data_IF_370651861954
#
_entry.id   IF_370651861954
#
_cell.length_a   1.000
_cell.length_b   1.000
_cell.length_c   1.000
_cell.angle_alpha   90.00
_cell.angle_beta   90.00
_cell.angle_gamma   90.00
#
_symmetry.space_group_name_H-M   'P 1'
#
loop_
_entity.id
_entity.type
_entity.pdbx_description
1 polymer ?
#
# COMPACT_ATOMS: atom_id res chain seq x y z
N UNK A 1 10.96 18.42 9.90
CA UNK A 1 10.56 17.20 10.11
C UNK A 1 9.72 16.12 9.39
N UNK A 2 10.05 14.98 9.78
CA UNK A 2 9.12 14.39 9.30
C UNK A 2 8.18 13.65 10.60
N UNK A 3 6.64 13.83 10.41
CA UNK A 3 6.00 13.36 11.60
C UNK A 3 5.25 12.06 11.35
N UNK A 4 5.11 11.60 9.71
CA UNK A 4 4.64 10.27 9.35
C UNK A 4 5.23 10.01 8.36
N UNK A 5 5.22 8.72 8.09
CA UNK A 5 5.93 7.87 7.17
C UNK A 5 4.99 6.93 6.72
N UNK A 6 4.67 7.34 5.44
CA UNK A 6 3.82 6.44 4.45
C UNK A 6 4.32 5.48 3.40
N UNK A 7 4.33 3.79 3.63
CA UNK A 7 4.46 2.99 3.02
C UNK A 7 3.58 2.57 1.81
N UNK A 8 3.93 2.48 0.39
CA UNK A 8 3.22 1.60 -0.28
C UNK A 8 3.28 -0.03 0.20
N UNK A 9 2.56 -0.77 -0.06
CA UNK A 9 2.55 -2.22 0.46
C UNK A 9 3.15 -3.12 -0.99
N UNK A 10 2.79 -3.12 -2.12
CA UNK A 10 3.40 -4.30 -2.91
C UNK A 10 4.58 -3.29 -3.40
N UNK A 11 5.47 -4.03 -3.67
CA UNK A 11 6.80 -3.62 -4.28
C UNK A 11 7.89 -3.04 -2.99
N UNK A 12 7.36 -2.55 -1.98
CA UNK A 12 7.49 -2.19 -0.76
C UNK A 12 7.93 -3.06 0.34
N UNK A 13 6.19 -2.82 1.34
CA UNK A 13 6.25 -3.53 2.08
C UNK A 13 6.33 -5.54 2.10
N UNK A 14 5.79 -5.89 0.99
CA UNK A 14 5.41 -6.99 0.53
C UNK A 14 6.19 -7.15 -0.71
N UNK A 15 6.39 -8.49 -1.32
CA UNK A 15 7.17 -9.02 -2.72
C UNK A 15 5.82 -10.01 -3.42
N UNK A 16 5.28 -9.90 -4.65
CA UNK A 16 5.03 -11.23 -4.68
C UNK A 16 5.86 -12.76 -4.66
N UNK A 17 5.69 -13.61 -4.24
CA UNK A 17 6.24 -14.91 -4.54
C UNK A 17 6.55 -15.49 -5.98
N UNK A 18 7.08 -16.60 -6.20
CA UNK A 18 7.46 -16.83 -7.40
C UNK A 18 6.54 -18.29 -7.34
N UNK A 19 5.11 -17.95 -7.46
CA UNK A 19 4.05 -18.95 -7.53
C UNK A 19 3.04 -19.05 -8.85
N UNK A 20 2.63 -19.88 -9.44
CA UNK A 20 2.10 -20.27 -10.53
C UNK A 20 0.50 -19.94 -10.14
N UNK A 21 -0.11 -18.75 -10.46
CA UNK A 21 -1.66 -18.99 -10.47
C UNK A 21 -2.45 -19.36 -11.61
N UNK A 22 -4.04 -19.75 -11.40
CA UNK A 22 -4.10 -19.85 -12.34
C UNK A 22 -4.66 -19.03 -13.08
N UNK A 23 -5.54 -19.21 -14.44
CA UNK A 23 -6.01 -17.49 -15.12
C UNK A 23 -6.58 -16.82 -14.61
N UNK A 24 -7.68 -17.91 -14.08
CA UNK A 24 -8.94 -17.12 -13.47
C UNK A 24 -8.06 -15.87 -12.48
N UNK A 25 -7.24 -16.80 -11.23
CA UNK A 25 -6.90 -15.98 -10.53
C UNK A 25 -5.55 -14.53 -10.86
N UNK A 26 -4.78 -14.94 -11.77
CA UNK A 26 -4.16 -13.90 -12.85
C UNK A 26 -5.15 -12.52 -12.79
N UNK A 27 -6.26 -13.19 -13.71
CA UNK A 27 -7.34 -11.93 -13.95
C UNK A 27 -7.48 -10.78 -12.90
N UNK A 28 -7.88 -11.73 -11.80
CA UNK A 28 -8.45 -10.80 -10.87
C UNK A 28 -7.13 -10.36 -10.30
N UNK A 29 -6.29 -10.91 -10.15
CA UNK A 29 -5.31 -9.90 -9.40
C UNK A 29 -4.91 -8.64 -9.89
N UNK A 30 -4.64 -8.57 -11.47
CA UNK A 30 -4.55 -7.90 -12.31
C UNK A 30 -5.29 -6.54 -12.18
N UNK A 31 -6.32 -6.83 -11.62
CA UNK A 31 -7.42 -5.44 -11.16
C UNK A 31 -7.42 -5.19 -10.18
N UNK A 32 -6.35 -5.60 -8.92
CA UNK A 32 -6.48 -4.98 -7.67
C UNK A 32 -5.92 -3.66 -7.19
N UNK A 33 -5.12 -3.29 -8.30
CA UNK A 33 -4.65 -1.81 -7.89
C UNK A 33 -5.46 -1.20 -9.37
N UNK A 34 -6.29 -1.11 -9.83
CA UNK A 34 -6.84 -0.45 -11.14
C UNK A 34 -8.50 0.08 -10.84
N UNK A 35 -8.71 -0.24 -9.81
CA UNK A 35 -10.38 0.23 -9.39
C UNK A 35 -10.52 0.82 -8.18
N UNK A 36 -11.32 2.20 -8.42
CA UNK A 36 -11.22 3.08 -7.53
C UNK A 36 -12.22 2.57 -6.07
N UNK A 37 -12.76 1.70 -6.18
CA UNK A 37 -13.90 1.24 -5.43
C UNK A 37 -14.15 -0.39 -5.45
N UNK A 38 -14.32 -1.07 -4.04
CA UNK A 38 -14.57 -2.52 -4.33
C UNK A 38 -15.96 -2.77 -5.02
N UNK A 39 -16.75 -2.25 -5.18
CA UNK A 39 -17.68 -2.19 -6.08
C UNK A 39 -17.47 -2.45 -7.40
N UNK A 40 -16.92 -1.49 -8.03
CA UNK A 40 -16.27 -1.48 -9.64
C UNK A 40 -14.90 -2.50 -9.56
N UNK A 41 -14.46 -2.98 -8.96
CA UNK A 41 -14.06 -4.34 -8.99
C UNK A 41 -14.50 -5.51 -8.99
N UNK A 42 -15.40 -5.64 -7.87
CA UNK A 42 -16.70 -6.75 -8.26
C UNK A 42 -17.35 -6.75 -9.75
N UNK A 43 -17.62 -5.36 -10.29
CA UNK A 43 -18.21 -5.38 -11.31
C UNK A 43 -17.26 -5.66 -12.83
N UNK A 44 -15.91 -5.11 -12.28
CA UNK A 44 -14.96 -5.83 -13.75
C UNK A 44 -14.58 -7.40 -13.41
N UNK A 45 -14.92 -8.17 -11.91
CA UNK A 45 -14.37 -9.33 -11.97
C UNK A 45 -15.85 -10.11 -12.32
N UNK A 46 -16.65 -10.10 -12.15
CA UNK A 46 -17.98 -10.60 -12.96
C UNK A 46 -18.15 -11.03 -13.93
N UNK A 47 -17.61 -10.99 -14.93
CA UNK A 47 -16.92 -11.53 -16.60
C UNK A 47 -15.89 -12.76 -16.04
N UNK A 48 -14.63 -12.56 -14.96
CA UNK A 48 -13.81 -13.92 -14.75
C UNK A 48 -14.82 -14.98 -14.12
N UNK A 49 -15.25 -14.41 -12.81
CA UNK A 49 -16.62 -15.08 -11.51
C UNK A 49 -17.83 -14.58 -11.76
N UNK A 50 -18.06 -15.07 -11.94
CA UNK A 50 -20.20 -14.78 -12.53
C UNK A 50 -20.57 -14.94 -10.82
N UNK A 51 -20.10 -14.88 -9.79
CA UNK A 51 -20.66 -14.72 -8.15
C UNK A 51 -19.68 -13.63 -7.32
N UNK A 52 -20.01 -13.53 -6.79
CA UNK A 52 -19.28 -12.12 -6.02
C UNK A 52 -19.05 -13.02 -4.53
N UNK A 53 -19.89 -13.68 -4.05
CA UNK A 53 -18.84 -14.34 -3.09
C UNK A 53 -17.97 -15.37 -3.34
N UNK A 54 -17.65 -15.89 -4.00
CA UNK A 54 -15.85 -16.10 -4.82
C UNK A 54 -15.47 -15.56 -5.64
N UNK A 55 -15.68 -14.63 -5.68
CA UNK A 55 -15.12 -13.24 -6.39
C UNK A 55 -13.88 -12.67 -4.85
N UNK A 56 -14.95 -12.49 -4.10
CA UNK A 56 -14.29 -11.97 -2.69
C UNK A 56 -13.19 -13.52 -2.47
N UNK A 57 -14.14 -14.68 -2.02
CA UNK A 57 -13.40 -15.68 -1.75
C UNK A 57 -11.81 -15.85 -2.35
N UNK A 58 -11.56 -15.66 -3.52
CA UNK A 58 -10.67 -16.03 -4.58
C UNK A 58 -9.99 -14.92 -4.74
N UNK A 59 -10.18 -13.83 -4.52
CA UNK A 59 -9.15 -12.23 -4.36
C UNK A 59 -8.32 -12.41 -2.64
N UNK A 60 -9.14 -13.30 -1.67
CA UNK A 60 -8.38 -13.12 -0.37
C UNK A 60 -7.52 -14.16 -0.29
N UNK A 61 -7.96 -15.05 -1.16
CA UNK A 61 -6.72 -16.37 -1.37
C UNK A 61 -5.75 -16.09 -2.36
N UNK A 62 -5.94 -15.64 -3.29
CA UNK A 62 -4.52 -14.78 -4.47
C UNK A 62 -4.08 -14.07 -3.30
N UNK A 63 -4.31 -13.46 -2.72
CA UNK A 63 -3.25 -12.32 -1.80
C UNK A 63 -2.49 -13.06 -0.74
N UNK A 64 -3.47 -14.17 -0.22
CA UNK A 64 -2.77 -14.63 1.27
C UNK A 64 -1.46 -15.61 0.50
N UNK A 65 -2.19 -16.36 -0.80
CA UNK A 65 -0.85 -17.00 -0.92
C UNK A 65 0.43 -16.36 -2.06
N UNK A 66 -0.36 -15.16 -2.45
CA UNK A 66 1.15 -14.12 -3.63
C UNK A 66 2.29 -13.65 -2.87
N UNK A 67 1.36 -12.87 -1.55
CA UNK A 67 2.34 -12.07 -0.72
C UNK A 67 3.61 -12.76 -0.27
N UNK A 68 4.48 -11.98 0.06
CA UNK A 68 6.09 -12.34 1.18
C UNK A 68 5.95 -10.57 1.75
N UNK A 69 6.30 -10.78 2.70
CA UNK A 69 6.46 -9.79 3.68
C UNK A 69 8.09 -9.28 3.66
N UNK A 70 8.63 -8.39 3.19
CA UNK A 70 10.02 -8.30 2.73
C UNK A 70 11.12 -7.88 4.12
N UNK A 71 10.10 -7.03 5.21
CA UNK A 71 11.16 -6.13 6.12
C UNK A 71 10.08 -6.43 7.78
N UNK A 72 10.23 -7.57 8.24
CA UNK A 72 10.06 -8.42 9.10
C UNK A 72 9.51 -7.24 10.36
N UNK A 73 10.95 -6.34 10.58
CA UNK A 73 10.92 -6.25 12.31
C UNK A 73 11.08 -4.20 11.65
N UNK A 74 10.93 -3.56 10.33
CA UNK A 74 11.02 -2.45 9.65
C UNK A 74 10.25 -1.35 10.41
N UNK A 75 8.76 -1.86 11.06
CA UNK A 75 8.07 -0.90 11.83
C UNK A 75 8.43 -0.75 13.22
N UNK A 76 9.00 -1.88 13.91
CA UNK A 76 9.36 -1.66 15.30
C UNK A 76 10.34 -0.90 15.39
N UNK A 77 11.83 -1.45 14.66
CA UNK A 77 13.05 -0.40 14.01
C UNK A 77 13.05 1.08 14.20
N UNK A 78 11.99 1.35 13.57
CA UNK A 78 11.37 2.60 13.11
C UNK A 78 10.73 3.51 14.26
N UNK A 79 9.64 3.02 14.88
CA UNK A 79 9.18 3.23 16.09
C UNK A 79 9.81 3.40 17.20
N UNK A 80 11.22 2.49 17.66
CA UNK A 80 11.85 2.86 18.90
C UNK A 80 12.96 3.82 18.76
N UNK A 81 12.89 4.31 17.05
CA UNK A 81 14.54 5.03 17.04
C UNK A 81 13.82 6.37 16.92
N UNK A 82 12.67 6.68 16.39
CA UNK A 82 12.14 7.82 15.90
C UNK A 82 10.93 8.44 16.36
N UNK A 83 9.74 7.25 17.31
CA UNK A 83 8.52 7.87 17.89
C UNK A 83 8.01 8.53 16.87
N UNK A 84 7.82 8.53 15.52
CA UNK A 84 6.86 8.87 14.69
C UNK A 84 5.25 7.47 14.26
N UNK A 85 4.66 8.45 13.58
CA UNK A 85 3.51 7.37 12.72
C UNK A 85 4.01 6.68 11.77
N UNK A 86 3.43 5.59 11.56
CA UNK A 86 3.64 4.77 10.33
C UNK A 86 2.11 4.32 9.81
N UNK A 87 2.08 4.67 8.76
CA UNK A 87 0.90 4.75 7.82
C UNK A 87 0.87 3.48 7.08
N UNK A 88 0.04 2.40 6.12
CA UNK A 88 0.44 2.15 4.61
C UNK A 88 -0.64 2.78 3.61
N UNK A 89 -0.25 3.16 2.97
CA UNK A 89 -0.94 3.80 1.78
C UNK A 89 -0.82 3.10 0.64
N UNK A 90 -2.30 2.53 0.15
CA UNK A 90 -2.05 1.22 -0.95
C UNK A 90 -2.96 1.65 -2.04
N UNK A 91 -2.62 1.82 -3.32
CA UNK A 91 -3.52 1.23 -4.23
C UNK A 91 -4.13 -0.04 -4.35
N UNK A 92 -5.55 -0.61 -3.68
CA UNK A 92 -5.53 -2.32 -3.78
C UNK A 92 -6.98 -2.15 -3.37
N UNK A 93 -7.70 -3.23 -3.74
CA UNK A 93 -8.95 -3.92 -2.94
C UNK A 93 -8.84 -3.77 -1.54
N UNK A 94 -9.93 -3.40 -0.70
CA UNK A 94 -10.09 -3.01 0.84
C UNK A 94 -9.90 -5.16 1.50
N UNK A 95 -10.31 -5.87 0.40
CA UNK A 95 -9.58 -7.40 1.06
C UNK A 95 -8.25 -7.43 1.43
N UNK A 96 -7.47 -6.57 0.85
CA UNK A 96 -6.01 -6.44 1.53
C UNK A 96 -5.70 -6.13 3.04
N UNK A 97 -6.44 -5.82 3.57
CA UNK A 97 -6.75 -4.89 4.93
C UNK A 97 -6.50 -6.51 5.85
N UNK A 98 -6.95 -7.37 5.41
CA UNK A 98 -7.25 -8.84 6.32
C UNK A 98 -6.10 -9.36 6.21
N UNK A 99 -4.73 -9.11 5.37
CA UNK A 99 -3.85 -9.51 5.12
C UNK A 99 -2.88 -8.69 5.84
N UNK A 100 -2.66 -7.62 5.57
CA UNK A 100 -1.83 -6.65 6.38
C UNK A 100 -2.30 -6.94 8.27
N UNK A 101 -3.25 -6.85 8.61
CA UNK A 101 -3.45 -7.03 10.24
C UNK A 101 -3.38 -8.58 10.45
N UNK A 102 -3.18 -9.61 9.58
CA UNK A 102 -2.49 -10.67 10.05
C UNK A 102 -0.84 -10.90 10.00
N UNK A 103 -0.37 -10.19 8.99
CA UNK A 103 1.12 -10.49 8.68
C UNK A 103 1.74 -9.53 9.05
N UNK A 104 1.64 -8.32 9.28
CA UNK A 104 2.45 -7.19 9.33
C UNK A 104 2.38 -6.71 10.98
N UNK A 105 3.15 -6.12 11.88
CA UNK A 105 3.23 -6.09 13.02
C UNK A 105 2.29 -4.98 13.06
N UNK A 106 1.01 -5.00 13.74
CA UNK A 106 0.03 -3.98 13.82
C UNK A 106 0.11 -3.13 14.94
N UNK A 107 1.10 -3.31 15.94
CA UNK A 107 1.58 -2.36 17.27
C UNK A 107 2.02 -1.38 16.80
N UNK A 108 2.90 -1.39 15.98
CA UNK A 108 4.10 -0.28 15.40
C UNK A 108 2.47 0.17 14.14
N UNK A 109 1.63 0.32 13.60
CA UNK A 109 0.96 0.81 12.46
C UNK A 109 -0.05 1.28 12.99
N UNK A 110 -0.26 2.59 12.74
CA UNK A 110 -0.66 4.07 13.43
C UNK A 110 -2.24 3.68 12.85
N UNK A 111 -2.11 3.38 10.89
CA UNK A 111 -3.19 3.74 10.06
C UNK A 111 -2.76 3.10 9.10
N UNK A 112 -3.88 2.12 8.02
CA UNK A 112 -4.25 1.55 6.47
C UNK A 112 -4.71 3.03 5.61
N UNK A 113 -4.39 3.01 5.06
CA UNK A 113 -5.49 3.92 3.86
C UNK A 113 -5.40 3.18 2.65
N UNK A 114 -6.42 2.51 1.76
CA UNK A 114 -6.56 2.08 0.67
C UNK A 114 -7.40 2.36 -0.24
N UNK A 115 -6.82 3.02 -1.38
CA UNK A 115 -7.55 3.35 -2.40
C UNK A 115 -9.21 3.43 -2.40
N UNK A 116 -9.48 1.68 -2.68
CA UNK A 116 -11.24 1.14 -2.64
C UNK A 116 -11.68 1.76 -1.12
N UNK A 117 -11.18 1.87 -0.12
CA UNK A 117 -11.71 2.33 1.05
C UNK A 117 -12.01 3.91 0.83
N UNK A 118 -11.05 4.58 0.42
CA UNK A 118 -11.46 6.18 -0.12
C UNK A 118 -11.43 6.58 -1.18
N UNK A 119 -12.08 5.98 -2.13
CA UNK A 119 -12.66 6.10 -3.47
C UNK A 119 -11.55 7.11 -4.03
N UNK A 120 -10.10 6.97 -4.00
CA UNK A 120 -9.30 7.91 -3.92
C UNK A 120 -7.78 6.91 -4.66
N UNK A 121 -7.06 7.14 -5.74
CA UNK A 121 -5.83 6.46 -6.32
C UNK A 121 -4.78 7.23 -6.22
N UNK A 122 -3.70 6.57 -6.20
CA UNK A 122 -2.23 7.33 -6.66
C UNK A 122 -1.95 6.77 -8.21
N UNK A 123 -1.29 8.45 -8.77
CA UNK A 123 -0.84 9.43 -8.19
C UNK A 123 -1.87 10.46 -8.20
N UNK A 124 -2.90 10.55 -8.27
CA UNK A 124 -3.74 11.51 -8.07
C UNK A 124 -3.63 12.42 -6.50
N UNK A 125 -3.97 13.92 -6.46
CA UNK A 125 -3.32 14.72 -5.81
C UNK A 125 -4.55 14.28 -4.65
N UNK A 126 -5.65 14.40 -4.44
CA UNK A 126 -6.64 13.54 -3.70
C UNK A 126 -6.21 12.78 -3.22
N UNK A 127 -5.62 11.57 -3.25
CA UNK A 127 -5.31 10.76 -2.63
C UNK A 127 -4.22 11.21 -1.43
N UNK A 128 -2.89 11.74 -1.47
CA UNK A 128 -1.70 12.71 -0.12
C UNK A 128 -3.15 13.55 0.43
N UNK A 129 -3.93 14.36 -0.62
CA UNK A 129 -3.92 15.69 0.26
C UNK A 129 -5.37 14.72 1.40
N UNK A 130 -5.76 13.28 1.06
CA UNK A 130 -6.60 12.68 2.46
C UNK A 130 -5.66 12.43 3.10
N UNK A 131 -4.35 12.02 2.86
CA UNK A 131 -3.35 11.84 4.06
C UNK A 131 -3.31 12.66 5.31
N UNK A 132 -2.55 14.13 4.07
CA UNK A 132 -2.00 15.12 4.84
C UNK A 132 -3.40 15.96 5.57
N UNK A 133 -4.73 15.92 4.91
CA UNK A 133 -5.72 16.07 5.94
C UNK A 133 -6.10 15.22 6.96
N UNK A 134 -6.34 13.93 7.07
CA UNK A 134 -6.36 12.97 8.53
C UNK A 134 -5.61 13.13 9.22
N UNK A 135 -4.02 13.47 8.90
CA UNK A 135 -3.24 13.39 9.81
C UNK A 135 -2.86 14.29 10.62
N UNK A 136 -3.40 15.75 10.11
CA UNK A 136 -3.31 17.40 10.12
C UNK A 136 -1.73 17.17 10.05
N UNK A 137 -1.23 16.95 8.98
CA UNK A 137 0.35 17.59 8.63
C UNK A 137 0.40 18.04 7.63
N UNK A 138 1.50 19.01 7.30
CA UNK A 138 2.23 19.62 6.19
C UNK A 138 2.62 18.51 5.18
N UNK A 139 2.60 18.53 3.80
CA UNK A 139 3.23 18.12 2.99
C UNK A 139 4.85 17.68 3.32
N UNK A 140 5.45 18.60 4.01
CA UNK A 140 6.91 18.37 4.11
C UNK A 140 7.12 17.71 5.19
N UNK A 141 6.21 17.34 6.20
CA UNK A 141 5.73 16.31 7.27
C UNK A 141 5.75 14.63 7.17
N UNK A 142 5.18 14.60 5.69
CA UNK A 142 5.03 13.51 5.30
C UNK A 142 6.54 12.90 4.54
N UNK A 143 6.80 11.59 4.89
CA UNK A 143 7.94 10.82 4.49
C UNK A 143 6.87 9.79 3.15
N UNK A 144 6.92 9.45 1.78
CA UNK A 144 5.78 8.84 0.78
C UNK A 144 6.94 7.87 0.17
N UNK A 145 6.91 6.63 0.71
CA UNK A 145 7.91 5.35 -0.17
C UNK A 145 7.00 4.33 -0.69
N UNK A 146 7.22 4.72 -2.05
CA UNK A 146 6.75 3.88 -3.33
C UNK A 146 7.62 3.01 -4.65
N UNK A 147 7.07 2.31 -5.11
CA UNK A 147 8.27 1.64 -6.13
C UNK A 147 7.59 2.18 -8.04
N UNK A 148 6.81 2.49 -7.76
CA UNK A 148 6.11 3.12 -9.10
C UNK A 148 6.29 4.60 -8.60
N UNK A 149 7.56 4.74 -10.19
CA UNK A 149 7.99 6.39 -10.51
C UNK A 149 6.28 7.45 -10.57
N UNK A 150 5.37 7.18 -10.85
CA UNK A 150 4.49 8.06 -11.22
C UNK A 150 3.44 8.48 -9.83
N UNK A 151 3.54 7.37 -9.30
CA UNK A 151 3.14 7.55 -7.33
C UNK A 151 4.38 8.57 -6.64
N UNK A 152 5.59 8.42 -7.00
CA UNK A 152 6.34 9.80 -6.37
C UNK A 152 6.78 10.78 -7.08
N UNK A 153 6.34 11.06 -8.64
CA UNK A 153 5.75 12.39 -8.84
C UNK A 153 5.02 13.38 -8.29
N UNK A 154 4.06 12.37 -8.24
CA UNK A 154 2.72 13.06 -7.78
C UNK A 154 2.79 13.50 -6.57
N UNK A 155 3.32 12.46 -5.88
CA UNK A 155 3.61 13.47 -3.99
C UNK A 155 4.48 14.17 -4.13
N UNK A 156 5.42 14.58 -5.14
CA UNK A 156 6.60 15.16 -4.82
C UNK A 156 5.90 16.69 -5.49
N UNK A 157 4.79 16.78 -6.68
CA UNK A 157 4.27 18.25 -6.83
C UNK A 157 3.58 18.32 -5.98
N UNK A 158 3.21 17.95 -4.42
CA UNK A 158 2.58 18.67 -3.76
C UNK A 158 3.94 18.79 -2.67
N UNK A 159 5.30 18.57 -3.23
CA UNK A 159 6.15 19.04 -1.84
C UNK A 159 6.08 18.08 -0.71
N UNK A 160 5.52 16.74 -1.20
CA UNK A 160 5.92 15.46 0.00
C UNK A 160 7.28 14.77 -0.12
N UNK A 161 7.96 14.69 1.29
CA UNK A 161 9.15 13.66 0.79
C UNK A 161 9.41 12.82 0.49
N UNK A 162 9.60 12.16 -0.42
CA UNK A 162 9.83 10.63 -1.13
C UNK A 162 10.78 9.66 -1.14
N UNK A 163 11.06 8.80 -1.08
CA UNK A 163 11.32 7.90 -1.56
C UNK A 163 11.36 6.78 -2.65
N UNK A 164 11.64 6.99 -3.33
CA UNK A 164 11.88 5.51 -5.00
C UNK A 164 12.38 4.19 -4.40
N UNK A 165 11.55 3.33 -4.21
CA UNK A 165 12.13 1.99 -3.61
C UNK A 165 12.30 1.27 -4.83
N UNK A 166 13.38 0.45 -4.90
CA UNK A 166 13.57 -0.54 -6.04
C UNK A 166 13.75 -1.43 -5.36
N UNK A 167 14.50 -2.87 -5.87
CA UNK A 167 15.40 -4.47 -5.58
C UNK A 167 16.87 -4.02 -4.30
N UNK A 168 17.48 -3.06 -4.85
CA UNK A 168 18.59 -2.21 -4.28
C UNK A 168 18.37 -1.62 -2.87
N UNK A 169 17.07 -1.25 -2.58
CA UNK A 169 17.14 -0.01 -1.31
C UNK A 169 16.65 -0.68 -0.38
N UNK A 170 18.15 0.04 0.44
CA UNK A 170 18.31 -0.24 2.11
C UNK A 170 17.07 0.40 2.36
N UNK A 171 15.65 0.09 2.67
CA UNK A 171 14.83 1.10 3.22
C UNK A 171 14.95 1.95 4.53
N UNK A 172 15.76 1.02 5.66
CA UNK A 172 16.07 1.84 6.63
C UNK A 172 17.14 2.70 6.51
N UNK A 173 18.37 2.55 5.47
CA UNK A 173 19.22 3.54 5.83
C UNK A 173 18.32 4.87 4.75
N UNK A 174 17.71 4.41 3.85
CA UNK A 174 17.25 6.14 3.17
C UNK A 174 16.39 6.82 3.94
N UNK A 175 15.24 6.31 5.02
CA UNK A 175 15.02 6.56 5.83
C UNK A 175 15.70 7.35 6.51
N UNK A 176 16.18 6.99 7.26
CA UNK A 176 17.44 7.53 8.27
C UNK A 176 18.27 9.17 7.53
N UNK A 177 18.35 9.08 6.48
CA UNK A 177 18.82 10.25 5.60
C UNK A 177 18.11 10.88 5.23
N UNK A 178 16.25 10.76 5.81
CA UNK A 178 15.67 11.57 5.95
C UNK A 178 14.83 12.34 7.10
N UNK A 179 15.51 11.98 8.15
CA UNK A 179 14.90 12.23 9.56
C UNK A 179 15.94 13.23 10.05
#
# INVERSE_FOLDING_TARGET
MIKVIAFDLVGVLVKDKDIKLTNKEEKLERLFGDNYSDLDYIKASKEIINNELNIIKTTKGVINKLYEIKHKDLFKIIKEKYNIKIIIATNHVSYVKEYILNNLDNNYLDDIIISAEINKIKPNKDFYNYILNKHKIKPQELLFLDDKINNINGAKELGINTIKVDKETELLKEIEKCM
#
